data_IF_264246675101
#
_entry.id   IF_264246675101
#
_cell.length_a   1.000
_cell.length_b   1.000
_cell.length_c   1.000
_cell.angle_alpha   90.00
_cell.angle_beta   90.00
_cell.angle_gamma   90.00
#
_symmetry.space_group_name_H-M   'P 1'
#
loop_
_entity.id
_entity.type
_entity.pdbx_description
1 polymer ?
#
# COMPACT_ATOMS: atom_id res chain seq x y z
N UNK A 1 -8.80 -29.24 -10.95
CA UNK A 1 -8.71 -31.35 -10.85
C UNK A 1 -10.45 -31.21 -11.71
N UNK A 2 -10.64 -31.92 -12.46
CA UNK A 2 -11.32 -32.36 -13.30
C UNK A 2 -12.14 -33.76 -12.76
N UNK A 3 -13.04 -33.90 -12.02
CA UNK A 3 -13.89 -35.29 -11.63
C UNK A 3 -14.98 -35.46 -12.10
N UNK A 4 -15.18 -36.42 -12.59
CA UNK A 4 -16.61 -37.25 -13.49
C UNK A 4 -17.56 -37.33 -12.71
N UNK A 5 -18.44 -36.25 -11.97
CA UNK A 5 -19.61 -36.13 -11.12
C UNK A 5 -20.63 -36.97 -11.41
N UNK A 6 -21.34 -38.51 -11.51
CA UNK A 6 -22.46 -39.29 -11.98
C UNK A 6 -23.53 -38.47 -12.22
N UNK A 7 -24.12 -38.33 -13.70
CA UNK A 7 -24.81 -37.35 -14.26
C UNK A 7 -26.18 -37.67 -13.41
N UNK A 8 -26.86 -36.48 -13.83
CA UNK A 8 -28.69 -37.04 -13.20
C UNK A 8 -29.47 -37.15 -13.94
N UNK A 9 -29.08 -38.69 -13.64
CA UNK A 9 -30.43 -39.44 -13.79
C UNK A 9 -31.66 -39.94 -13.09
N UNK A 10 -32.43 -39.20 -13.10
CA UNK A 10 -33.69 -39.41 -12.80
C UNK A 10 -34.32 -40.47 -13.26
N UNK A 11 -34.57 -41.61 -12.63
CA UNK A 11 -35.09 -42.73 -13.24
C UNK A 11 -35.20 -43.40 -11.96
N UNK A 12 -36.37 -43.15 -11.27
CA UNK A 12 -37.24 -43.12 -10.27
C UNK A 12 -36.91 -44.68 -9.71
N UNK A 13 -37.04 -45.27 -8.18
CA UNK A 13 -37.00 -46.47 -7.54
C UNK A 13 -36.49 -46.50 -6.24
N UNK A 14 -36.31 -47.27 -5.18
CA UNK A 14 -35.87 -47.07 -3.77
C UNK A 14 -34.81 -46.64 -3.83
N UNK A 15 -33.75 -46.33 -4.40
CA UNK A 15 -32.35 -46.30 -4.54
C UNK A 15 -32.19 -44.84 -4.81
N UNK A 16 -33.39 -44.28 -5.66
CA UNK A 16 -32.88 -43.15 -5.97
C UNK A 16 -32.11 -41.97 -4.86
N UNK A 17 -33.05 -41.92 -3.75
CA UNK A 17 -32.79 -40.93 -2.46
C UNK A 17 -31.62 -41.81 -1.89
N UNK A 18 -30.97 -43.12 -1.65
CA UNK A 18 -29.30 -43.45 -1.40
C UNK A 18 -28.59 -42.57 -2.59
N UNK A 19 -28.67 -42.55 -4.16
CA UNK A 19 -28.08 -41.89 -5.16
C UNK A 19 -27.81 -40.92 -4.79
N UNK A 20 -29.15 -39.88 -4.66
CA UNK A 20 -29.01 -38.67 -4.14
C UNK A 20 -28.13 -38.02 -2.99
N UNK A 21 -28.30 -38.73 -1.93
CA UNK A 21 -27.13 -38.67 -0.65
C UNK A 21 -25.55 -38.96 -1.06
N UNK A 22 -25.69 -40.46 -1.51
CA UNK A 22 -24.09 -40.36 -2.19
C UNK A 22 -23.53 -39.24 -2.93
N UNK A 23 -24.14 -38.69 -4.19
CA UNK A 23 -23.96 -37.43 -4.78
C UNK A 23 -23.43 -36.38 -3.85
N UNK A 24 -24.50 -36.62 -2.96
CA UNK A 24 -24.09 -35.09 -2.32
C UNK A 24 -22.70 -35.13 -1.34
N UNK A 25 -22.47 -36.44 -0.98
CA UNK A 25 -21.32 -36.29 0.29
C UNK A 25 -20.25 -36.89 -0.83
N UNK A 26 -20.05 -37.20 -2.05
CA UNK A 26 -19.01 -36.88 -2.85
C UNK A 26 -19.04 -35.44 -3.67
N UNK A 27 -19.92 -34.70 -3.21
CA UNK A 27 -19.71 -32.95 -3.41
C UNK A 27 -19.18 -32.74 -2.57
N UNK A 28 -19.70 -32.74 -1.42
CA UNK A 28 -19.14 -32.59 0.16
C UNK A 28 -17.36 -32.55 0.54
N UNK A 29 -17.68 -34.00 0.07
CA UNK A 29 -15.89 -34.54 0.29
C UNK A 29 -14.97 -33.28 -0.96
N UNK A 30 -15.36 -33.33 -2.41
CA UNK A 30 -14.81 -32.90 -2.95
C UNK A 30 -14.76 -30.99 -2.65
N UNK A 31 -16.17 -30.48 -2.05
CA UNK A 31 -15.19 -29.19 -1.61
C UNK A 31 -14.18 -29.07 -0.62
N UNK A 32 -14.26 -29.91 0.48
CA UNK A 32 -13.18 -29.96 1.74
C UNK A 32 -11.94 -30.29 0.92
N UNK A 33 -11.22 -31.30 -0.32
CA UNK A 33 -10.34 -31.69 -0.86
C UNK A 33 -9.79 -30.25 -1.63
N UNK A 34 -11.12 -29.42 -2.14
CA UNK A 34 -10.35 -28.21 -2.68
C UNK A 34 -10.13 -27.40 -1.67
N UNK A 35 -10.70 -26.80 -0.85
CA UNK A 35 -10.77 -26.11 0.58
C UNK A 35 -9.09 -26.58 1.24
N UNK A 36 -8.92 -27.79 1.18
CA UNK A 36 -7.56 -28.02 1.91
C UNK A 36 -6.33 -27.89 0.58
N UNK A 37 -6.79 -28.50 -0.46
CA UNK A 37 -5.59 -27.71 -1.40
C UNK A 37 -5.00 -26.27 -1.53
N UNK A 38 -6.46 -25.46 -1.17
CA UNK A 38 -6.25 -24.13 -1.38
C UNK A 38 -5.28 -23.90 -0.39
N UNK A 39 -5.65 -24.26 1.13
CA UNK A 39 -4.74 -23.69 2.40
C UNK A 39 -3.36 -24.28 1.64
N UNK A 40 -3.17 -25.08 1.31
CA UNK A 40 -1.49 -25.27 1.18
C UNK A 40 -0.84 -24.96 -0.25
N UNK A 41 -1.34 -24.44 -1.10
CA UNK A 41 -0.99 -23.38 -2.10
C UNK A 41 -1.12 -22.25 -1.76
N UNK A 42 -1.79 -21.26 -1.32
CA UNK A 42 -2.24 -19.91 -0.71
C UNK A 42 -1.95 -19.48 0.49
N UNK A 43 -1.66 -20.24 1.65
CA UNK A 43 -0.84 -19.95 2.92
C UNK A 43 0.71 -20.64 3.21
N UNK A 44 1.29 -19.82 3.17
CA UNK A 44 2.44 -20.05 3.65
C UNK A 44 3.17 -19.22 4.97
N UNK A 45 3.35 -19.99 6.06
CA UNK A 45 3.67 -19.00 7.12
C UNK A 45 2.76 -18.72 7.69
N UNK A 46 1.29 -19.53 7.90
CA UNK A 46 0.12 -19.02 8.31
C UNK A 46 -0.44 -17.42 7.80
N UNK A 47 0.37 -16.71 6.86
CA UNK A 47 0.05 -15.89 6.30
C UNK A 47 -0.46 -15.85 4.73
N UNK A 48 -1.51 -15.53 4.68
CA UNK A 48 -1.74 -15.62 2.68
C UNK A 48 -1.42 -14.87 2.06
N UNK A 49 -0.49 -15.70 0.85
CA UNK A 49 0.85 -15.28 0.26
C UNK A 49 0.35 -14.17 -1.63
N UNK A 50 -1.39 -14.78 -1.34
CA UNK A 50 -1.54 -13.44 -2.22
C UNK A 50 -2.56 -12.26 -1.72
N UNK A 51 -2.63 -11.41 -2.61
CA UNK A 51 -3.66 -9.76 -1.84
C UNK A 51 -4.60 -10.16 -2.31
N UNK A 52 -5.70 -10.99 -3.22
CA UNK A 52 -7.20 -11.56 -3.08
C UNK A 52 -6.75 -12.38 -4.10
N UNK A 53 -8.39 -13.16 -4.07
CA UNK A 53 -8.77 -14.70 -4.69
C UNK A 53 -9.81 -14.24 -4.96
N UNK A 54 -10.18 -14.93 -6.39
CA UNK A 54 -11.20 -15.16 -6.76
C UNK A 54 -11.44 -16.68 -7.00
N UNK A 55 -13.01 -16.80 -7.20
CA UNK A 55 -13.47 -18.08 -6.83
C UNK A 55 -14.17 -18.13 -8.45
N UNK A 56 -13.55 -18.94 -9.49
CA UNK A 56 -14.60 -19.07 -10.84
C UNK A 56 -14.98 -20.52 -10.72
N UNK A 57 -16.22 -20.68 -10.89
CA UNK A 57 -17.13 -21.49 -11.39
C UNK A 57 -18.59 -21.97 -12.05
N UNK A 58 -18.75 -22.95 -12.86
CA UNK A 58 -20.19 -23.00 -12.88
C UNK A 58 -20.92 -23.36 -12.18
N UNK A 59 -22.25 -22.63 -12.26
CA UNK A 59 -23.08 -23.16 -11.04
C UNK A 59 -22.69 -22.51 -9.75
N UNK A 60 -23.88 -22.98 -8.44
CA UNK A 60 -23.47 -23.01 -7.26
C UNK A 60 -22.63 -23.34 -6.41
N UNK A 61 -21.57 -24.01 -7.23
CA UNK A 61 -20.17 -24.92 -6.53
C UNK A 61 -19.18 -23.85 -5.67
N UNK A 62 -19.20 -22.57 -6.53
CA UNK A 62 -18.58 -21.29 -6.06
C UNK A 62 -19.13 -20.81 -4.71
N UNK A 63 -20.25 -20.54 -4.66
CA UNK A 63 -20.61 -20.53 -3.46
C UNK A 63 -20.88 -21.51 -2.44
N UNK A 64 -20.87 -22.48 -2.64
CA UNK A 64 -21.24 -23.54 -1.67
C UNK A 64 -19.67 -23.65 -0.84
N UNK A 65 -18.47 -23.03 -1.77
CA UNK A 65 -17.18 -23.57 -1.38
C UNK A 65 -17.23 -22.26 -0.38
N UNK A 66 -17.47 -20.84 -1.33
CA UNK A 66 -17.27 -19.34 0.17
C UNK A 66 -17.62 -19.53 1.12
N UNK A 67 -19.03 -20.22 1.53
CA UNK A 67 -20.27 -20.29 2.38
C UNK A 67 -20.15 -21.42 3.37
N UNK A 68 -19.14 -22.81 2.99
CA UNK A 68 -18.41 -23.77 3.89
C UNK A 68 -17.55 -23.07 5.13
N UNK A 69 -18.14 -23.89 6.07
CA UNK A 69 -17.52 -23.77 7.12
C UNK A 69 -16.08 -24.89 6.99
N UNK A 70 -15.36 -25.32 5.93
CA UNK A 70 -14.60 -25.76 5.62
C UNK A 70 -13.70 -24.96 5.36
N UNK A 71 -14.04 -23.40 4.33
CA UNK A 71 -12.87 -23.20 3.95
C UNK A 71 -12.60 -22.12 4.63
N UNK A 72 -10.83 -22.18 4.67
CA UNK A 72 -10.14 -20.81 5.45
C UNK A 72 -10.97 -19.65 6.13
N UNK A 73 -11.07 -19.58 7.35
CA UNK A 73 -11.28 -17.96 7.10
C UNK A 73 -10.39 -16.66 6.43
N UNK A 74 -9.61 -17.12 6.75
CA UNK A 74 -8.42 -16.17 6.59
C UNK A 74 -8.35 -15.96 4.86
N UNK A 75 -8.57 -17.36 3.90
CA UNK A 75 -8.80 -17.10 2.54
C UNK A 75 -9.89 -16.85 2.58
N UNK A 76 -10.93 -17.44 2.92
CA UNK A 76 -12.54 -16.40 3.01
C UNK A 76 -12.38 -14.85 2.80
N UNK A 77 -12.03 -13.97 3.81
CA UNK A 77 -11.60 -13.12 3.77
C UNK A 77 -10.86 -12.18 2.40
N UNK A 78 -10.24 -12.87 2.09
CA UNK A 78 -9.64 -12.47 1.01
C UNK A 78 -10.50 -12.68 -0.64
N UNK A 79 -11.49 -13.14 -0.92
CA UNK A 79 -12.39 -13.45 -1.47
C UNK A 79 -12.54 -12.21 -2.23
N UNK A 80 -12.44 -11.86 -3.22
CA UNK A 80 -13.02 -10.64 -3.97
C UNK A 80 -13.92 -10.37 -4.88
N UNK A 81 -14.14 -11.60 -5.38
CA UNK A 81 -15.21 -12.03 -6.38
C UNK A 81 -15.57 -13.39 -7.04
N UNK A 82 -16.75 -13.71 -7.02
CA UNK A 82 -17.59 -14.67 -7.44
C UNK A 82 -17.76 -14.82 -9.06
N UNK A 83 -17.03 -15.77 -9.93
CA UNK A 83 -17.48 -15.48 -10.98
C UNK A 83 -17.68 -16.69 -11.80
N UNK A 84 -18.79 -16.60 -12.33
CA UNK A 84 -19.32 -18.09 -13.66
C UNK A 84 -18.50 -17.94 -14.80
N UNK A 85 -18.55 -18.74 -15.17
CA UNK A 85 -17.83 -19.30 -16.11
C UNK A 85 -18.21 -20.74 -17.12
N UNK A 86 -18.11 -20.68 -17.71
CA UNK A 86 -19.06 -21.28 -19.08
C UNK A 86 -18.24 -22.91 -19.21
N UNK A 87 -16.87 -22.48 -18.93
CA UNK A 87 -15.70 -23.76 -19.82
C UNK A 87 -15.27 -24.13 -18.29
N UNK A 88 -14.90 -25.46 -17.96
CA UNK A 88 -14.16 -25.56 -16.63
C UNK A 88 -12.51 -26.41 -17.50
N UNK A 89 -11.63 -25.95 -16.28
CA UNK A 89 -10.35 -25.83 -16.84
C UNK A 89 -9.77 -24.96 -17.25
N UNK A 90 -8.39 -24.92 -18.22
CA UNK A 90 -7.84 -24.03 -18.36
C UNK A 90 -8.61 -22.73 -19.97
N UNK A 91 -9.14 -23.07 -19.99
CA UNK A 91 -10.24 -22.41 -21.35
C UNK A 91 -11.18 -21.58 -20.32
N UNK A 92 -11.09 -22.41 -19.31
CA UNK A 92 -12.60 -21.58 -18.42
C UNK A 92 -11.47 -20.35 -16.78
N UNK A 93 -10.58 -20.91 -17.11
CA UNK A 93 -8.88 -20.09 -16.09
C UNK A 93 -8.96 -18.64 -17.08
N UNK A 94 -8.58 -18.83 -18.13
CA UNK A 94 -8.90 -17.53 -19.10
C UNK A 94 -9.99 -16.89 -18.89
N UNK A 95 -11.08 -17.29 -19.38
CA UNK A 95 -12.75 -16.64 -19.28
C UNK A 95 -12.61 -15.84 -17.63
N UNK A 96 -12.09 -16.42 -16.90
CA UNK A 96 -12.45 -15.80 -15.26
C UNK A 96 -11.52 -14.98 -15.13
N UNK A 97 -9.98 -14.33 -15.85
CA UNK A 97 -8.85 -13.58 -15.79
C UNK A 97 -9.63 -12.14 -16.34
N UNK A 98 -10.12 -12.23 -17.63
CA UNK A 98 -10.98 -11.40 -18.53
C UNK A 98 -12.27 -10.66 -17.72
N UNK A 99 -12.75 -11.54 -16.92
CA UNK A 99 -14.16 -10.75 -16.13
C UNK A 99 -13.63 -10.58 -15.05
N UNK A 100 -12.31 -11.08 -14.52
CA UNK A 100 -12.18 -10.32 -13.28
C UNK A 100 -10.71 -8.66 -13.61
N UNK A 101 -10.58 -9.00 -14.67
CA UNK A 101 -9.34 -7.87 -14.95
C UNK A 101 -9.85 -6.62 -14.36
N UNK A 102 -11.21 -5.92 -14.34
CA UNK A 102 -11.92 -4.71 -13.45
C UNK A 102 -11.38 -4.77 -12.17
N UNK A 103 -11.88 -6.10 -11.83
CA UNK A 103 -12.03 -6.08 -10.03
C UNK A 103 -10.77 -5.82 -9.50
N UNK A 104 -9.95 -6.82 -10.16
CA UNK A 104 -8.37 -6.82 -10.03
C UNK A 104 -7.68 -5.34 -9.73
N UNK A 105 -8.00 -4.37 -10.82
CA UNK A 105 -7.37 -3.68 -11.09
C UNK A 105 -7.81 -2.68 -9.82
N UNK A 106 -9.45 -2.74 -9.73
CA UNK A 106 -9.83 -1.99 -8.38
C UNK A 106 -9.05 -2.18 -7.37
N UNK A 107 -8.70 -3.46 -6.85
CA UNK A 107 -7.76 -3.94 -5.62
C UNK A 107 -6.78 -2.62 -5.18
N UNK A 108 -6.20 -2.11 -6.10
CA UNK A 108 -5.04 -1.30 -5.79
C UNK A 108 -5.42 0.22 -5.48
N UNK A 109 -6.44 0.65 -5.84
CA UNK A 109 -7.34 1.85 -5.82
C UNK A 109 -8.13 1.95 -4.28
N UNK A 110 -8.83 0.52 -4.05
CA UNK A 110 -9.25 0.17 -2.90
C UNK A 110 -8.19 0.18 -1.65
N UNK A 111 -6.96 -0.42 -1.89
CA UNK A 111 -6.13 -0.36 -0.85
C UNK A 111 -5.28 0.83 -0.59
N UNK A 112 -5.20 1.60 -1.50
CA UNK A 112 -5.09 2.87 -1.65
C UNK A 112 -5.75 4.58 -0.69
N UNK A 113 -7.00 3.97 -1.40
CA UNK A 113 -8.15 4.72 -0.87
C UNK A 113 -8.02 4.14 0.71
N UNK A 114 -7.96 3.68 1.06
CA UNK A 114 -8.26 3.07 2.38
C UNK A 114 -6.80 3.02 3.01
N UNK A 115 -5.84 3.55 2.35
CA UNK A 115 -4.44 3.95 3.11
C UNK A 115 -4.18 5.30 3.43
N UNK A 116 -5.01 6.19 2.73
CA UNK A 116 -5.13 7.72 2.57
C UNK A 116 -6.37 7.86 3.23
N UNK A 117 -7.14 7.36 3.55
CA UNK A 117 -8.42 7.45 4.29
C UNK A 117 -7.81 6.94 5.80
N UNK A 118 -7.14 6.23 6.13
CA UNK A 118 -6.41 6.42 7.56
C UNK A 118 -6.04 7.20 7.71
N UNK A 119 -4.42 8.01 7.06
CA UNK A 119 -4.09 8.87 7.09
C UNK A 119 -4.57 10.53 7.21
N UNK A 120 -6.33 10.71 6.48
CA UNK A 120 -7.03 11.53 6.84
C UNK A 120 -7.44 11.18 8.41
N UNK A 121 -7.84 9.86 9.02
CA UNK A 121 -8.60 9.81 9.96
C UNK A 121 -7.70 10.94 11.56
N UNK A 122 -6.24 10.03 11.13
CA UNK A 122 -5.61 10.76 12.04
C UNK A 122 -5.42 12.36 12.10
N UNK A 123 -5.48 12.67 10.86
CA UNK A 123 -5.81 14.50 10.87
C UNK A 123 -6.68 15.07 11.42
N UNK A 124 -7.93 14.47 11.06
CA UNK A 124 -9.15 14.79 11.18
C UNK A 124 -9.92 14.48 12.97
N UNK A 125 -9.01 13.58 13.42
CA UNK A 125 -8.96 13.24 15.39
C UNK A 125 -7.66 13.93 16.38
N UNK A 126 -6.79 14.57 15.53
CA UNK A 126 -6.12 15.54 16.12
C UNK A 126 -4.85 14.82 16.58
N UNK A 127 -5.26 13.72 16.59
CA UNK A 127 -3.92 12.81 17.46
C UNK A 127 -2.46 12.83 17.34
N UNK A 128 -2.05 13.77 16.08
CA UNK A 128 -0.93 14.35 16.06
C UNK A 128 0.26 13.01 15.40
N UNK A 129 -0.28 12.09 14.57
CA UNK A 129 0.57 11.38 14.45
C UNK A 129 0.55 11.12 12.81
N UNK A 130 0.79 12.20 12.67
CA UNK A 130 0.94 12.63 10.94
C UNK A 130 1.94 13.36 10.61
N UNK A 131 2.47 13.91 9.67
CA UNK A 131 3.40 14.28 8.80
C UNK A 131 2.98 14.87 7.31
N UNK A 132 3.07 16.07 6.95
CA UNK A 132 2.99 16.45 5.87
C UNK A 132 4.24 17.41 5.33
N UNK A 133 4.76 17.55 3.89
CA UNK A 133 5.49 18.37 3.25
C UNK A 133 6.69 17.54 3.36
N UNK A 134 7.68 18.09 2.72
CA UNK A 134 8.80 17.88 2.83
C UNK A 134 10.01 17.33 3.65
N UNK A 135 9.92 19.14 4.36
CA UNK A 135 10.98 19.18 5.45
C UNK A 135 10.81 18.17 6.94
N UNK A 136 9.33 18.36 7.44
CA UNK A 136 8.35 17.92 8.46
C UNK A 136 8.88 16.10 8.28
N UNK A 137 8.31 15.28 7.17
CA UNK A 137 8.53 14.31 6.85
C UNK A 137 10.27 13.60 6.74
N UNK A 138 11.01 14.69 6.48
CA UNK A 138 12.22 14.36 6.52
C UNK A 138 12.67 13.90 7.84
N UNK A 139 12.58 15.12 8.64
CA UNK A 139 12.94 14.96 10.24
C UNK A 139 12.27 13.92 10.97
N UNK A 140 11.14 13.73 10.53
CA UNK A 140 10.08 12.61 11.24
C UNK A 140 10.73 11.01 10.92
N UNK A 141 11.37 11.15 9.60
CA UNK A 141 12.16 10.05 8.87
C UNK A 141 13.38 10.10 9.58
N UNK A 142 14.17 10.59 9.89
CA UNK A 142 15.55 10.67 10.91
C UNK A 142 14.97 10.64 12.02
N UNK A 143 14.14 10.91 12.67
CA UNK A 143 13.85 10.49 14.27
C UNK A 143 13.48 8.94 14.08
N UNK A 144 13.43 8.68 12.95
CA UNK A 144 12.50 7.14 13.15
C UNK A 144 11.04 7.15 13.50
N UNK A 145 10.53 8.13 13.57
CA UNK A 145 9.20 8.50 14.00
C UNK A 145 8.09 8.12 12.88
N UNK A 146 8.20 7.51 11.80
CA UNK A 146 7.84 7.22 10.88
C UNK A 146 7.06 5.41 10.31
N UNK A 147 5.90 5.50 10.75
CA UNK A 147 5.79 3.97 10.61
C UNK A 147 5.18 3.50 9.01
N UNK A 148 4.17 4.26 8.68
CA UNK A 148 4.16 4.56 6.86
C UNK A 148 4.61 5.85 6.06
N UNK A 149 5.09 6.03 5.21
CA UNK A 149 5.59 6.70 4.39
C UNK A 149 5.10 7.13 3.35
N UNK A 150 4.14 7.99 3.01
CA UNK A 150 3.04 7.79 1.69
C UNK A 150 3.61 8.92 0.74
N UNK A 151 3.76 8.80 -0.27
CA UNK A 151 4.74 8.95 -1.01
C UNK A 151 4.18 9.03 -2.64
N UNK A 152 3.66 10.05 -3.61
CA UNK A 152 2.69 10.67 -4.61
C UNK A 152 4.02 10.30 -5.99
N UNK A 153 3.16 9.22 -6.43
CA UNK A 153 4.22 8.32 -8.10
C UNK A 153 4.97 9.99 -8.77
N UNK A 154 4.44 11.34 -8.62
CA UNK A 154 4.81 12.40 -9.88
C UNK A 154 5.49 12.85 -8.83
N UNK A 155 5.84 13.05 -7.97
CA UNK A 155 6.90 13.77 -7.09
C UNK A 155 7.66 14.58 -8.13
N UNK A 156 7.79 16.05 -8.19
CA UNK A 156 8.62 16.62 -9.13
C UNK A 156 9.41 17.04 -7.50
N UNK A 157 10.20 16.66 -7.11
CA UNK A 157 11.22 17.24 -5.81
C UNK A 157 12.19 16.44 -6.33
N UNK A 158 12.93 17.02 -6.06
CA UNK A 158 14.53 16.92 -6.29
C UNK A 158 15.67 17.21 -5.30
N UNK A 159 16.47 16.26 -5.21
CA UNK A 159 17.43 16.28 -3.97
C UNK A 159 18.68 16.55 -4.36
N UNK A 160 19.17 17.73 -4.00
CA UNK A 160 20.38 18.04 -4.42
C UNK A 160 21.48 17.61 -3.44
N UNK A 161 22.65 17.28 -3.42
CA UNK A 161 24.19 17.30 -2.36
C UNK A 161 24.87 18.06 -2.89
N UNK A 162 25.40 19.63 -1.98
CA UNK A 162 25.81 20.57 -2.75
C UNK A 162 26.77 20.41 -1.43
N UNK A 163 28.35 20.65 -2.20
CA UNK A 163 29.66 21.18 -1.42
C UNK A 163 30.17 22.55 -1.32
N UNK A 164 29.90 22.52 -0.12
CA UNK A 164 30.30 24.43 -0.23
C UNK A 164 32.38 24.58 -0.35
N UNK A 165 32.38 25.15 -1.29
CA UNK A 165 34.12 25.57 -1.68
C UNK A 165 34.58 26.15 -0.44
N UNK A 166 35.32 25.43 0.82
CA UNK A 166 35.72 25.94 1.78
C UNK A 166 35.30 25.50 3.07
N UNK A 167 34.34 24.67 3.55
CA UNK A 167 34.07 24.13 4.41
C UNK A 167 34.03 22.39 3.74
N UNK A 168 34.31 21.67 4.78
CA UNK A 168 34.05 20.27 4.37
C UNK A 168 32.44 20.14 4.81
N UNK A 169 31.68 20.54 4.93
CA UNK A 169 30.18 20.50 4.77
C UNK A 169 29.31 20.38 3.96
N UNK A 170 28.66 19.07 3.96
CA UNK A 170 27.69 18.63 2.73
C UNK A 170 25.84 19.46 2.92
N UNK A 171 25.48 20.26 1.84
CA UNK A 171 24.24 20.85 2.51
C UNK A 171 23.53 20.16 1.15
N UNK A 172 22.65 19.42 1.88
CA UNK A 172 21.65 18.40 1.31
C UNK A 172 20.53 19.55 1.20
N UNK A 173 19.63 19.94 0.17
CA UNK A 173 18.40 21.07 -0.63
C UNK A 173 17.77 20.21 -1.37
N UNK A 174 16.37 19.90 -0.77
CA UNK A 174 15.00 19.61 -1.65
C UNK A 174 14.26 20.51 -2.55
N UNK A 175 14.76 20.65 -3.59
CA UNK A 175 14.05 21.87 -4.13
C UNK A 175 12.97 21.09 -4.90
N UNK A 176 11.69 22.28 -5.11
CA UNK A 176 10.95 21.68 -6.91
C UNK A 176 11.63 22.78 -7.85
N UNK A 177 11.10 22.28 -9.33
CA UNK A 177 11.68 22.38 -10.77
C UNK A 177 10.88 24.00 -10.78
N UNK A 178 10.49 24.60 -9.66
CA UNK A 178 10.08 26.07 -9.89
C UNK A 178 11.23 26.56 -9.35
N UNK A 179 12.01 26.16 -8.12
CA UNK A 179 12.88 26.56 -7.13
C UNK A 179 14.58 26.36 -7.73
N UNK A 180 14.36 25.24 -8.78
CA UNK A 180 15.51 25.11 -9.78
C UNK A 180 16.07 26.09 -10.31
N UNK A 181 15.20 26.92 -10.97
CA UNK A 181 15.23 28.09 -12.13
C UNK A 181 15.68 29.33 -10.87
N UNK A 182 15.46 29.22 -9.79
CA UNK A 182 15.76 30.56 -8.90
C UNK A 182 17.69 30.05 -8.25
N UNK A 183 18.75 30.48 -9.17
CA UNK A 183 19.82 30.71 -9.15
C UNK A 183 20.36 31.19 -7.80
N UNK A 184 19.23 31.61 -6.88
CA UNK A 184 19.58 32.29 -5.85
C UNK A 184 20.01 30.68 -4.71
N UNK A 185 19.01 29.95 -4.78
CA UNK A 185 19.43 28.43 -3.95
C UNK A 185 20.79 27.74 -4.10
N UNK A 186 21.40 28.25 -5.27
CA UNK A 186 22.91 27.76 -5.45
C UNK A 186 24.07 28.82 -5.22
N UNK A 187 23.61 29.77 -4.96
CA UNK A 187 24.96 30.56 -4.11
C UNK A 187 24.26 30.69 -2.85
N UNK A 188 25.43 30.71 -2.30
CA UNK A 188 25.60 31.13 -0.78
C UNK A 188 25.54 32.57 -0.48
N UNK A 189 24.30 33.01 0.12
CA UNK A 189 23.61 34.58 1.18
C UNK A 189 24.71 35.03 1.57
N UNK A 190 26.27 34.19 2.05
CA UNK A 190 26.76 34.83 2.84
C UNK A 190 27.99 35.37 2.35
N UNK A 191 28.55 34.34 1.54
CA UNK A 191 29.86 34.06 0.86
C UNK A 191 30.21 34.16 -0.24
N UNK A 192 28.72 34.31 -1.41
CA UNK A 192 29.00 34.82 -2.94
C UNK A 192 29.45 33.87 -3.60
N UNK A 193 29.71 32.43 -2.96
CA UNK A 193 30.70 31.48 -3.74
C UNK A 193 29.46 30.47 -4.50
N UNK A 194 29.45 29.83 -5.69
CA UNK A 194 28.87 28.74 -6.25
C UNK A 194 28.74 27.75 -5.22
N UNK A 195 27.67 26.98 -4.95
CA UNK A 195 27.77 25.49 -4.18
C UNK A 195 28.18 24.74 -5.36
N UNK A 196 29.02 23.81 -5.13
CA UNK A 196 29.19 22.48 -6.82
C UNK A 196 28.38 21.65 -6.15
N UNK A 197 27.78 21.15 -7.63
CA UNK A 197 26.56 19.84 -7.16
C UNK A 197 27.32 18.82 -7.24
N UNK A 198 27.66 17.77 -6.68
CA UNK A 198 28.23 16.61 -6.23
C UNK A 198 27.68 15.93 -7.30
N UNK A 199 25.65 15.55 -6.79
CA UNK A 199 25.05 14.36 -7.11
C UNK A 199 23.48 15.34 -6.83
N UNK A 200 22.39 14.68 -8.09
CA UNK A 200 21.28 14.96 -7.82
C UNK A 200 20.62 13.34 -8.53
N UNK A 201 19.57 13.67 -7.66
CA UNK A 201 18.39 12.31 -7.25
C UNK A 201 17.29 12.52 -7.05
N UNK A 202 15.94 12.17 -7.82
CA UNK A 202 14.85 12.29 -7.54
C UNK A 202 14.68 11.67 -6.25
N UNK A 203 13.71 12.50 -4.95
CA UNK A 203 13.35 12.79 -3.66
C UNK A 203 12.69 10.77 -3.84
N UNK A 204 11.44 10.38 -4.83
CA UNK A 204 11.18 9.49 -4.75
C UNK A 204 12.21 8.33 -4.91
N UNK A 205 13.14 7.87 -5.79
CA UNK A 205 14.60 7.30 -5.63
C UNK A 205 15.08 7.03 -4.96
N UNK A 206 15.00 8.19 -4.20
CA UNK A 206 16.32 8.19 -2.79
C UNK A 206 15.36 7.31 -1.93
N UNK A 207 13.95 7.49 -1.39
CA UNK A 207 13.25 7.16 -0.47
C UNK A 207 13.46 5.88 -0.77
N UNK A 208 13.01 5.10 -1.87
CA UNK A 208 13.17 3.92 -2.32
C UNK A 208 14.12 2.49 -2.29
N UNK A 209 15.39 3.45 -1.68
CA UNK A 209 16.73 2.83 -1.69
C UNK A 209 17.33 3.34 -0.38
N UNK A 210 16.09 4.03 0.40
CA UNK A 210 17.04 4.60 2.02
C UNK A 210 15.96 3.57 2.83
N UNK A 211 14.26 4.14 2.86
CA UNK A 211 13.22 3.71 3.43
C UNK A 211 13.75 2.57 4.51
N UNK A 212 14.42 1.38 4.01
CA UNK A 212 14.50 -0.03 4.67
C UNK A 212 15.18 0.72 6.26
N UNK A 213 16.25 1.75 6.00
CA UNK A 213 17.29 1.74 7.01
C UNK A 213 16.95 2.84 8.21
N UNK A 214 15.49 3.03 7.65
CA UNK A 214 14.60 4.21 9.02
C UNK A 214 13.53 3.41 9.41
N UNK A 215 13.14 1.98 8.90
CA UNK A 215 12.08 1.29 9.30
C UNK A 215 10.59 1.80 8.90
N UNK A 216 10.89 2.40 8.14
CA UNK A 216 9.64 3.25 7.74
C UNK A 216 9.31 1.98 6.19
N UNK A 217 7.94 1.78 6.18
CA UNK A 217 7.46 1.02 5.26
C UNK A 217 6.88 2.32 3.74
N UNK A 218 7.55 2.19 2.56
CA UNK A 218 7.28 3.52 1.81
C UNK A 218 5.83 3.05 1.11
N UNK A 219 5.10 3.07 0.93
CA UNK A 219 3.77 3.22 0.05
C UNK A 219 3.67 4.56 -1.27
N UNK A 220 3.46 4.15 -2.29
CA UNK A 220 3.29 5.09 -3.68
C UNK A 220 2.14 5.03 -3.84
N UNK A 221 1.75 6.36 -4.23
CA UNK A 221 -0.43 6.68 -3.94
C UNK A 221 -0.06 7.28 -5.14
N UNK A 222 -1.36 7.03 -5.93
CA UNK A 222 -1.61 8.13 -7.33
C UNK A 222 -2.77 8.92 -6.95
N UNK A 223 -2.76 9.68 -8.16
CA UNK A 223 -3.95 10.95 -7.67
C UNK A 223 -5.48 10.71 -8.40
N UNK A 224 -5.71 9.56 -9.05
CA UNK A 224 -6.61 9.04 -9.48
C UNK A 224 -8.45 9.01 -8.41
N UNK A 225 -7.92 9.17 -7.34
CA UNK A 225 -8.35 8.58 -5.96
C UNK A 225 -8.95 10.10 -5.58
N UNK A 226 -9.87 10.30 -5.22
CA UNK A 226 -10.64 11.34 -4.45
C UNK A 226 -9.98 11.83 -3.51
N UNK A 227 -9.47 10.88 -2.63
CA UNK A 227 -8.63 10.97 -1.41
C UNK A 227 -7.38 11.12 -1.76
N UNK A 228 -6.60 10.48 -3.01
CA UNK A 228 -5.43 10.59 -3.59
C UNK A 228 -5.41 12.35 -4.52
N UNK A 229 -6.54 12.85 -4.88
CA UNK A 229 -6.10 14.49 -5.18
C UNK A 229 -5.91 15.29 -4.39
N UNK A 230 -6.77 14.55 -3.37
CA UNK A 230 -6.75 15.64 -2.39
C UNK A 230 -5.28 15.64 -1.40
N UNK A 231 -4.92 14.58 -1.42
CA UNK A 231 -3.42 14.17 -0.37
C UNK A 231 -2.22 15.22 -1.41
N UNK A 232 -2.46 15.07 -2.69
CA UNK A 232 -1.48 15.51 -3.85
C UNK A 232 -1.49 16.92 -3.81
N UNK A 233 -2.97 17.94 -3.66
CA UNK A 233 -3.38 18.84 -3.80
C UNK A 233 -2.88 19.91 -2.77
N UNK A 234 -3.76 19.37 -1.69
CA UNK A 234 -3.71 20.02 -0.25
C UNK A 234 -2.03 20.04 0.34
N UNK A 235 -1.82 18.69 0.29
CA UNK A 235 -0.45 17.96 1.07
C UNK A 235 0.79 18.08 0.60
N UNK A 236 0.80 18.67 -0.64
CA UNK A 236 1.74 18.07 -1.45
C UNK A 236 2.45 16.93 -2.05
N UNK A 237 1.72 16.07 -2.00
CA UNK A 237 2.11 14.67 -2.31
C UNK A 237 3.09 13.93 -1.93
N UNK A 238 3.43 14.33 -0.59
CA UNK A 238 4.43 13.66 0.68
C UNK A 238 4.08 14.07 1.57
N UNK A 239 3.80 12.44 2.58
CA UNK A 239 3.35 12.75 4.10
C UNK A 239 3.77 11.21 5.16
N UNK A 240 3.26 11.18 6.10
CA UNK A 240 3.39 10.26 6.71
C UNK A 240 2.72 9.54 8.17
N UNK A 241 2.05 8.48 8.45
CA UNK A 241 1.71 8.10 9.80
C UNK A 241 2.86 7.65 10.61
N UNK A 242 3.40 8.30 11.41
CA UNK A 242 3.76 8.43 12.30
C UNK A 242 3.22 7.30 13.36
N UNK A 243 4.16 6.57 14.23
CA UNK A 243 4.38 5.72 15.17
C UNK A 243 3.35 6.23 16.46
N UNK A 244 4.20 7.73 17.15
CA UNK A 244 4.15 8.13 18.22
C UNK A 244 3.75 9.81 17.64
N UNK A 245 3.66 10.77 18.24
CA UNK A 245 3.22 11.95 18.52
C UNK A 245 4.19 12.86 18.01
N UNK A 246 4.48 13.60 17.40
CA UNK A 246 5.59 14.45 17.10
C UNK A 246 5.44 15.96 17.03
N UNK A 247 5.96 16.82 17.61
CA UNK A 247 5.13 17.72 18.02
C UNK A 247 6.31 19.10 16.68
N UNK A 248 6.30 18.86 15.60
CA UNK A 248 7.07 19.72 14.97
C UNK A 248 6.96 21.21 15.25
N UNK A 249 6.06 22.00 15.73
CA UNK A 249 6.41 23.25 15.94
C UNK A 249 7.53 23.69 16.88
N UNK A 250 7.84 22.57 18.10
CA UNK A 250 8.61 22.80 18.85
C UNK A 250 10.22 22.65 17.97
N UNK A 251 10.22 22.63 17.31
CA UNK A 251 11.67 22.01 16.76
C UNK A 251 12.43 23.27 15.42
N UNK A 252 11.03 24.20 15.14
CA UNK A 252 11.42 25.01 14.07
C UNK A 252 12.03 25.93 15.22
N UNK A 253 11.34 26.05 16.06
CA UNK A 253 12.23 26.89 17.19
C UNK A 253 13.36 26.88 18.04
N UNK A 254 14.18 25.67 17.77
CA UNK A 254 15.04 24.79 18.47
C UNK A 254 16.06 25.43 17.03
N UNK A 255 15.78 25.36 15.93
CA UNK A 255 16.57 25.90 14.64
C UNK A 255 16.78 27.36 14.39
N UNK A 256 16.32 27.85 15.20
CA UNK A 256 16.11 29.31 14.92
C UNK A 256 16.72 30.32 16.05
N UNK A 257 17.62 30.38 16.49
CA UNK A 257 18.52 31.22 17.78
C UNK A 257 18.55 30.59 19.23
N UNK A 258 19.58 30.46 19.09
CA UNK A 258 20.01 30.13 20.98
C UNK A 258 20.41 31.51 21.19
N UNK A 259 19.22 32.43 21.59
CA UNK A 259 19.52 33.75 22.14
C UNK A 259 19.55 33.06 23.69
N UNK A 260 20.96 32.75 24.56
CA UNK A 260 21.00 33.04 25.81
C UNK A 260 20.26 33.88 25.94
N UNK A 261 18.99 33.69 26.97
CA UNK A 261 18.68 34.42 27.94
C UNK A 261 19.36 34.70 29.38
N UNK A 262 20.23 36.16 29.60
CA UNK A 262 21.13 36.03 30.75
C UNK A 262 20.08 36.79 31.69
N UNK A 263 19.51 35.82 32.67
CA UNK A 263 18.41 36.30 33.51
C UNK A 263 18.94 36.35 34.61
N UNK A 264 19.51 37.62 34.38
CA UNK A 264 20.36 38.50 35.85
C UNK A 264 19.68 40.15 35.43
N UNK A 265 18.22 40.15 35.29
CA UNK A 265 17.95 41.60 35.76
C UNK A 265 16.38 41.44 36.41
N UNK A 266 16.65 40.67 38.25
CA UNK A 266 15.05 41.59 38.87
C UNK A 266 15.62 41.37 40.34
#
# INVERSE_FOLDING_TARGET
LCIYISSFKGRGGQSALRFARLRMEKRHNYVRKVAETAVQLFISGDKVNVAGLVLAGSADFKTELSQSDMFDQRLQSKVLKLVDISYGGENGFNQAIELSTEVLSNVKFIQEKKLIGRYFDEISQDTGKYCFGVEDTLKALEMGAVEILIVYENLDIMRYVLHCQGTEEEKILYLTPEQEKDKSHFTDKETGQEHELIESMPLLEWFANNYKKFGATLEIVTDKSQEGSQFVKGFGGIGGILRYRVDFQGMEYQGGDDEFFDLDDY
#
